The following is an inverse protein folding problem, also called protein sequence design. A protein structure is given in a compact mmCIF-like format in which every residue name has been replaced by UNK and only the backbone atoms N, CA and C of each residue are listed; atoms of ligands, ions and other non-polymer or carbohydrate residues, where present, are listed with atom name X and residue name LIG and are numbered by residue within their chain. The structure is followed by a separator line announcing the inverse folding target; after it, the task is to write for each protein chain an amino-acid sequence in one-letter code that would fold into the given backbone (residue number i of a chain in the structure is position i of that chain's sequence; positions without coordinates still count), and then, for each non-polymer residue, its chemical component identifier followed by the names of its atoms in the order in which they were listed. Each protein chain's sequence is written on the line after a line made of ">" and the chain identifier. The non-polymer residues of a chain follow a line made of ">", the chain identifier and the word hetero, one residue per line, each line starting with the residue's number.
data_IF_181730144620
#
_entry.id   IF_181730144620
#
_cell.length_a   1.000
_cell.length_b   1.000
_cell.length_c   1.000
_cell.angle_alpha   90.00
_cell.angle_beta   90.00
_cell.angle_gamma   90.00
#
_symmetry.space_group_name_H-M   'P 1'
#
loop_
_entity.id
_entity.type
_entity.pdbx_description
1 polymer ?
#
# COMPACT_ATOMS: atom_id res chain seq x y z
N UNK A 1 6.56 -19.00 1.74
CA UNK A 1 7.74 -19.13 2.88
C UNK A 1 7.35 -18.39 3.95
N UNK A 2 7.66 -17.87 5.19
CA UNK A 2 7.30 -17.22 6.05
C UNK A 2 8.25 -15.58 6.19
N UNK A 3 9.12 -15.50 5.15
CA UNK A 3 10.40 -14.68 5.18
C UNK A 3 9.67 -13.58 4.43
N UNK A 4 8.50 -13.65 3.32
CA UNK A 4 8.56 -12.40 2.53
C UNK A 4 7.08 -11.41 2.96
N UNK A 5 6.78 -12.63 4.09
CA UNK A 5 5.22 -11.33 4.62
C UNK A 5 6.33 -10.64 5.75
N UNK A 6 7.36 -10.90 6.61
CA UNK A 6 7.94 -10.44 7.55
C UNK A 6 8.52 -8.80 6.63
N UNK A 7 9.57 -9.23 5.27
CA UNK A 7 9.88 -8.03 4.68
C UNK A 7 9.10 -7.56 4.17
N UNK A 8 7.72 -7.41 3.56
CA UNK A 8 6.46 -6.67 3.19
C UNK A 8 6.19 -6.06 3.87
N UNK A 9 5.82 -6.50 5.63
CA UNK A 9 5.83 -5.99 6.45
C UNK A 9 6.31 -4.35 6.80
N UNK A 10 7.85 -5.01 6.91
CA UNK A 10 8.90 -4.13 7.48
C UNK A 10 8.74 -2.97 6.23
N UNK A 11 9.15 -3.31 4.91
CA UNK A 11 9.10 -2.38 4.04
C UNK A 11 8.06 -1.32 4.01
N UNK A 12 6.96 -2.17 4.24
CA UNK A 12 5.70 -1.16 4.01
C UNK A 12 5.86 -0.06 5.22
N UNK A 13 6.23 -0.16 6.28
CA UNK A 13 6.36 0.40 7.61
C UNK A 13 7.46 1.24 6.86
N UNK A 14 8.65 1.15 6.49
CA UNK A 14 9.57 2.22 6.18
C UNK A 14 8.97 3.14 5.44
N UNK A 15 8.72 2.63 4.10
CA UNK A 15 7.98 3.34 3.33
C UNK A 15 7.21 4.21 3.28
N UNK A 16 5.98 3.96 4.15
CA UNK A 16 4.77 5.12 4.77
C UNK A 16 4.73 5.56 5.83
N UNK A 17 5.74 4.57 6.89
CA UNK A 17 5.41 5.68 8.11
C UNK A 17 7.07 6.29 8.51
N UNK A 18 7.90 5.11 8.43
CA UNK A 18 9.47 5.41 9.77
C UNK A 18 10.53 5.85 8.50
N UNK A 19 10.42 6.12 7.40
CA UNK A 19 11.63 6.45 6.00
C UNK A 19 12.22 7.53 7.21
N UNK A 20 11.85 8.94 7.28
CA UNK A 20 12.18 9.96 8.19
C UNK A 20 13.00 9.58 9.36
N UNK A 21 12.58 8.64 10.10
CA UNK A 21 12.94 8.37 11.64
C UNK A 21 13.70 7.55 11.66
N UNK A 22 13.80 6.86 10.39
CA UNK A 22 15.15 6.05 10.55
C UNK A 22 16.09 6.91 9.81
N UNK A 23 16.17 8.05 9.20
CA UNK A 23 17.15 8.85 8.51
C UNK A 23 17.56 9.03 7.22
N UNK A 24 16.63 8.04 6.33
CA UNK A 24 15.82 8.16 4.76
C UNK A 24 15.66 9.05 4.45
N UNK A 25 15.84 9.85 3.46
CA UNK A 25 15.30 11.06 2.48
C UNK A 25 14.64 10.40 1.18
N UNK A 26 13.75 10.69 1.18
CA UNK A 26 12.93 10.63 -0.10
C UNK A 26 13.57 11.30 -1.09
N UNK A 27 13.43 10.73 -2.93
CA UNK A 27 13.45 11.30 -3.69
C UNK A 27 12.16 11.22 -4.17
N UNK A 28 12.13 12.61 -5.20
CA UNK A 28 11.22 12.77 -6.15
C UNK A 28 10.26 12.07 -6.37
N UNK A 29 8.85 11.73 -5.77
CA UNK A 29 7.68 10.80 -6.15
C UNK A 29 7.85 9.61 -4.92
N UNK A 30 8.90 10.15 -3.65
CA UNK A 30 8.73 9.41 -2.63
C UNK A 30 8.81 7.93 -2.72
N UNK A 31 10.05 7.71 -3.64
CA UNK A 31 11.05 7.04 -3.68
C UNK A 31 12.27 6.65 -2.87
N UNK A 32 12.87 5.89 -2.14
CA UNK A 32 14.38 5.44 -1.70
C UNK A 32 15.35 4.45 -2.75
N UNK A 33 16.44 4.91 -2.66
CA UNK A 33 16.97 3.98 -3.41
C UNK A 33 17.37 2.69 -2.31
N UNK A 34 16.95 1.74 -3.46
CA UNK A 34 17.40 0.47 -2.97
C UNK A 34 18.70 0.01 -2.39
N UNK A 35 19.75 0.31 -2.60
CA UNK A 35 21.03 -0.17 -2.02
C UNK A 35 20.69 1.07 -0.33
N UNK A 36 20.18 1.37 -0.30
CA UNK A 36 20.43 2.64 0.67
C UNK A 36 19.63 1.72 1.74
N UNK A 37 18.66 1.15 1.55
CA UNK A 37 17.48 0.00 1.88
C UNK A 37 18.15 -0.92 2.47
N UNK A 38 18.78 -1.51 1.34
CA UNK A 38 19.77 -2.84 2.23
C UNK A 38 20.63 -2.78 2.92
N UNK A 39 21.25 -1.67 2.73
CA UNK A 39 22.61 -1.45 3.69
C UNK A 39 21.62 -1.07 5.34
N UNK A 40 20.48 -0.59 5.45
CA UNK A 40 20.40 -0.43 6.46
C UNK A 40 19.82 -1.42 7.24
N UNK A 41 20.49 -1.42 8.59
CA UNK A 41 20.36 -2.59 9.70
C UNK A 41 18.80 -3.25 10.13
N UNK A 42 17.80 -2.45 9.65
CA UNK A 42 16.61 -3.57 9.47
C UNK A 42 16.30 -4.51 8.54
N UNK A 43 17.05 -4.52 7.27
CA UNK A 43 17.22 -5.10 6.01
C UNK A 43 18.15 -5.84 6.17
N UNK A 44 19.25 -6.25 6.73
CA UNK A 44 20.25 -6.97 6.75
C UNK A 44 19.79 -8.33 6.99
N UNK A 45 20.60 -8.93 5.50
CA UNK A 45 20.46 -11.09 5.40
C UNK A 45 18.98 -10.57 4.24
N UNK A 46 18.51 -9.70 3.89
CA UNK A 46 17.89 -9.47 2.52
C UNK A 46 18.56 -9.02 1.30
N UNK A 47 18.46 -9.59 0.13
CA UNK A 47 18.74 -9.47 -0.92
C UNK A 47 17.83 -8.26 -1.81
N UNK A 48 18.44 -8.48 -3.09
CA UNK A 48 17.55 -7.34 -4.00
C UNK A 48 16.65 -8.36 -4.64
N UNK A 49 16.84 -9.75 -5.00
CA UNK A 49 16.00 -10.39 -5.48
C UNK A 49 14.83 -10.70 -4.87
N UNK A 50 14.88 -10.63 -3.16
CA UNK A 50 14.07 -10.42 -2.12
C UNK A 50 12.84 -9.06 -1.94
N UNK A 51 13.55 -8.49 -2.81
CA UNK A 51 12.44 -6.91 -2.52
C UNK A 51 12.30 -7.14 -4.33
N UNK A 52 12.54 -7.92 -5.27
CA UNK A 52 11.75 -7.79 -6.91
C UNK A 52 10.75 -8.49 -6.72
N UNK A 53 10.94 -9.76 -5.39
CA UNK A 53 9.75 -10.47 -5.73
C UNK A 53 8.68 -9.84 -5.09
N UNK A 54 8.63 -8.73 -4.62
CA UNK A 54 7.30 -8.15 -3.76
C UNK A 54 6.78 -7.11 -4.89
N UNK A 55 7.63 -6.67 -5.74
CA UNK A 55 7.19 -5.61 -6.98
C UNK A 55 6.28 -5.64 -7.86
N UNK A 56 5.60 -4.37 -8.36
CA UNK A 56 4.87 -4.85 -9.37
C UNK A 56 5.24 -5.51 -10.86
N UNK A 57 6.44 -5.18 -11.57
CA UNK A 57 6.83 -5.75 -12.54
C UNK A 57 7.20 -7.08 -12.63
N UNK A 58 7.60 -7.80 -11.06
CA UNK A 58 8.07 -9.54 -11.36
C UNK A 58 6.86 -9.63 -10.76
N UNK A 59 5.97 -9.49 -10.46
CA UNK A 59 4.59 -10.34 -10.13
C UNK A 59 4.30 -11.18 -11.05
N UNK A 60 4.25 -11.16 -12.60
CA UNK A 60 3.99 -12.10 -13.75
C UNK A 60 5.00 -13.09 -13.57
N UNK A 61 6.03 -12.59 -13.68
CA UNK A 61 7.18 -13.58 -13.50
C UNK A 61 7.13 -14.75 -12.36
N UNK A 62 6.62 -13.97 -10.90
CA UNK A 62 7.08 -15.38 -9.76
C UNK A 62 5.46 -16.03 -9.70
N UNK A 63 4.75 -15.47 -10.82
CA UNK A 63 3.28 -16.06 -10.41
C UNK A 63 3.09 -17.50 -10.28
N UNK A 64 3.99 -18.26 -10.96
CA UNK A 64 4.06 -19.34 -10.74
C UNK A 64 4.58 -20.33 -9.63
N UNK A 65 4.81 -19.17 -8.38
CA UNK A 65 5.69 -20.38 -7.26
C UNK A 65 4.99 -19.47 -6.12
N UNK A 66 4.33 -18.44 -6.12
CA UNK A 66 3.73 -17.90 -5.19
C UNK A 66 2.74 -16.51 -4.92
N UNK A 67 1.34 -17.21 -4.16
CA UNK A 67 -0.02 -16.73 -4.29
C UNK A 67 -0.09 -15.13 -3.41
N UNK A 68 1.05 -14.83 -2.67
CA UNK A 68 0.88 -14.00 -1.49
C UNK A 68 0.78 -12.53 -1.53
N UNK A 69 1.26 -11.78 -2.85
CA UNK A 69 1.00 -10.83 -3.01
C UNK A 69 -0.20 -9.98 -3.66
N UNK A 70 -0.88 -10.06 -3.40
CA UNK A 70 -2.59 -9.41 -4.16
C UNK A 70 -2.85 -8.03 -3.93
N UNK A 71 -1.62 -7.27 -3.42
CA UNK A 71 -2.23 -5.81 -3.06
C UNK A 71 -1.36 -4.79 -3.55
N UNK A 72 -0.52 -5.46 -4.91
CA UNK A 72 0.69 -4.61 -5.43
C UNK A 72 0.80 -3.37 -4.50
N UNK A 73 1.97 -3.50 -3.46
CA UNK A 73 2.17 -2.72 -2.52
C UNK A 73 3.46 -1.70 -2.61
N UNK A 74 3.98 -2.11 -3.79
CA UNK A 74 5.51 -1.40 -3.84
C UNK A 74 5.55 -1.07 -5.52
N UNK A 75 6.21 -0.16 -5.42
CA UNK A 75 6.61 0.09 -7.40
C UNK A 75 8.47 0.42 -7.17
N UNK A 76 8.82 -0.13 -8.57
CA UNK A 76 10.38 -0.16 -8.36
C UNK A 76 10.45 1.08 -9.94
N UNK A 77 11.27 1.48 -9.78
CA UNK A 77 11.82 2.18 -11.05
C UNK A 77 13.43 1.86 -10.83
N UNK A 78 14.20 2.47 -12.33
CA UNK A 78 15.15 2.74 -12.88
C UNK A 78 15.52 4.18 -12.67
N UNK A 79 16.35 5.23 -12.15
CA UNK A 79 16.89 6.49 -12.19
C UNK A 79 17.75 6.30 -13.59
N UNK A 80 18.35 7.11 -13.86
CA UNK A 80 18.29 8.21 -15.22
C UNK A 80 20.03 7.57 -14.72
N UNK A 81 20.85 7.45 -13.69
CA UNK A 81 22.05 6.92 -13.84
C UNK A 81 21.95 5.02 -13.40
N UNK A 82 21.23 4.27 -13.85
CA UNK A 82 20.93 3.30 -13.47
C UNK A 82 20.81 2.82 -11.91
N UNK A 83 20.34 3.17 -11.05
CA UNK A 83 20.23 3.27 -9.46
C UNK A 83 18.81 2.61 -9.54
N UNK A 84 18.41 1.79 -8.41
CA UNK A 84 17.02 1.12 -8.66
C UNK A 84 16.63 1.53 -7.22
N UNK A 85 15.40 2.44 -7.43
CA UNK A 85 14.56 3.19 -6.48
C UNK A 85 13.62 2.28 -6.76
N UNK A 86 12.46 2.27 -4.82
CA UNK A 86 11.46 1.71 -4.82
C UNK A 86 10.80 2.92 -3.80
N UNK A 87 9.21 2.74 -3.85
CA UNK A 87 8.19 3.29 -3.12
C UNK A 87 7.36 2.67 -2.82
N UNK A 88 6.02 2.80 -1.98
CA UNK A 88 5.21 2.43 -1.60
C UNK A 88 4.02 3.06 -2.61
N UNK A 89 2.76 2.77 -3.14
CA UNK A 89 2.28 3.10 -3.81
C UNK A 89 1.17 3.41 -3.01
N UNK A 90 0.91 2.95 -2.10
CA UNK A 90 -0.05 3.78 -1.06
C UNK A 90 0.11 3.51 0.31
N UNK A 91 -1.06 4.54 1.15
CA UNK A 91 -0.68 4.49 2.41
C UNK A 91 0.20 5.15 3.31
N UNK A 92 0.51 6.02 2.86
CA UNK A 92 1.83 7.18 3.62
C UNK A 92 1.01 7.81 5.05
N UNK A 93 1.96 8.09 5.67
CA UNK A 93 1.51 8.87 6.66
C UNK A 93 2.49 10.18 7.15
N UNK A 94 3.61 9.92 6.04
CA UNK A 94 5.11 11.16 6.07
C UNK A 94 4.37 12.11 5.18
N UNK A 95 4.22 13.52 6.07
CA UNK A 95 4.15 14.63 5.39
C UNK A 95 4.49 15.23 4.64
N UNK A 96 6.01 14.63 4.31
CA UNK A 96 6.83 15.47 3.10
C UNK A 96 6.63 14.25 1.52
N UNK A 97 5.43 13.82 1.81
CA UNK A 97 5.38 12.83 0.70
C UNK A 97 4.72 13.67 -0.17
N UNK A 98 5.25 14.09 -1.15
CA UNK A 98 4.82 14.66 -2.18
C UNK A 98 4.52 14.30 -3.70
N UNK A 99 3.77 14.31 -4.79
CA UNK A 99 3.76 13.69 -5.87
C UNK A 99 3.48 11.91 -6.00
N UNK A 100 2.69 11.54 -5.42
CA UNK A 100 1.57 10.40 -5.63
C UNK A 100 1.10 10.69 -6.57
N UNK A 101 0.80 9.90 -7.75
CA UNK A 101 -0.11 10.41 -8.68
C UNK A 101 -1.30 9.83 -8.73
N UNK A 102 -2.11 10.22 -7.97
CA UNK A 102 -3.20 10.13 -7.15
C UNK A 102 -4.50 11.00 -7.86
N UNK A 103 -5.51 10.67 -8.13
CA UNK A 103 -6.46 11.03 -9.14
C UNK A 103 -7.44 11.20 -7.71
N UNK A 104 -7.76 12.65 -7.77
CA UNK A 104 -9.26 12.82 -6.48
C UNK A 104 -10.40 12.12 -7.17
N UNK A 105 -10.76 11.41 -6.07
CA UNK A 105 -12.50 11.55 -6.61
C UNK A 105 -13.41 12.47 -6.62
N UNK A 106 -13.95 13.06 -7.78
CA UNK A 106 -14.64 13.92 -7.96
C UNK A 106 -16.39 13.81 -8.27
N UNK A 107 -17.26 14.93 -8.07
CA UNK A 107 -18.31 14.52 -8.75
C UNK A 107 -18.48 14.15 -10.00
N UNK A 108 -17.33 14.76 -10.67
CA UNK A 108 -17.27 14.48 -12.10
C UNK A 108 -17.17 13.09 -12.83
N UNK A 109 -15.96 12.57 -11.58
CA UNK A 109 -15.26 11.31 -12.08
C UNK A 109 -15.66 9.93 -11.06
N UNK A 110 -16.61 10.32 -9.88
CA UNK A 110 -17.20 8.91 -8.87
C UNK A 110 -17.54 7.60 -10.04
N UNK A 111 -18.42 8.51 -10.91
CA UNK A 111 -19.29 7.25 -11.99
C UNK A 111 -18.67 6.28 -12.12
N UNK A 112 -16.84 6.16 -12.38
CA UNK A 112 -15.93 5.32 -12.39
C UNK A 112 -15.62 4.53 -11.57
N UNK A 113 -16.25 4.20 -10.22
CA UNK A 113 -15.88 4.22 -9.40
C UNK A 113 -17.38 3.59 -8.31
N UNK A 114 -18.11 2.80 -9.13
CA UNK A 114 -19.83 2.41 -8.58
C UNK A 114 -19.98 2.34 -7.24
N UNK A 115 -18.68 1.43 -6.74
CA UNK A 115 -18.70 0.95 -5.28
C UNK A 115 -17.52 0.66 -4.79
N UNK A 116 -17.27 1.66 -4.02
CA UNK A 116 -16.36 2.02 -3.14
C UNK A 116 -16.32 1.36 -1.87
N UNK A 117 -15.73 0.61 -0.98
CA UNK A 117 -16.18 -0.03 0.04
C UNK A 117 -15.07 0.58 1.00
N UNK A 118 -15.30 0.69 2.14
CA UNK A 118 -14.42 0.50 3.44
C UNK A 118 -15.08 -0.18 4.61
N UNK A 119 -13.87 -1.11 4.60
CA UNK A 119 -13.33 -2.24 5.86
C UNK A 119 -13.18 -1.84 6.83
N UNK A 120 -14.27 -1.70 8.39
CA UNK A 120 -14.13 -1.25 9.44
C UNK A 120 -13.90 -2.11 10.32
N UNK A 121 -14.23 -1.61 11.76
CA UNK A 121 -14.46 -2.45 13.10
C UNK A 121 -15.77 -1.58 13.72
N UNK A 122 -16.75 -3.09 14.02
CA UNK A 122 -17.53 -2.21 15.00
C UNK A 122 -17.39 -1.62 16.31
N UNK A 123 -16.37 -1.62 16.76
CA UNK A 123 -16.11 -0.79 17.53
C UNK A 123 -15.24 0.65 17.02
N UNK A 124 -15.13 1.22 16.03
CA UNK A 124 -15.57 2.20 15.53
C UNK A 124 -16.56 2.53 14.66
N UNK A 125 -17.56 1.92 14.79
CA UNK A 125 -18.80 2.07 13.87
C UNK A 125 -19.66 3.56 14.73
N UNK A 126 -19.54 3.90 16.23
CA UNK A 126 -20.56 4.50 16.72
C UNK A 126 -20.04 5.97 16.58
N UNK A 127 -18.83 5.97 16.30
CA UNK A 127 -17.20 7.14 15.59
C UNK A 127 -17.75 7.60 14.71
N UNK A 128 -17.78 6.69 13.62
CA UNK A 128 -18.00 6.73 12.23
C UNK A 128 -19.47 7.26 11.76
N UNK A 129 -20.28 6.36 12.19
CA UNK A 129 -21.69 7.39 12.46
C UNK A 129 -21.97 8.60 12.55
N UNK A 130 -21.51 9.24 13.44
CA UNK A 130 -21.51 10.18 14.12
C UNK A 130 -20.66 11.49 13.81
N UNK A 131 -19.29 11.44 12.70
CA UNK A 131 -18.36 12.20 12.66
C UNK A 131 -18.19 11.75 10.83
N UNK A 132 -18.87 10.70 10.26
CA UNK A 132 -18.36 10.58 8.85
C UNK A 132 -17.14 9.82 9.27
N UNK A 133 -16.02 9.23 8.06
CA UNK A 133 -15.66 8.62 8.21
C UNK A 133 -13.91 9.39 8.37
N UNK A 134 -12.57 9.34 8.62
CA UNK A 134 -11.73 10.32 9.17
C UNK A 134 -10.12 9.33 8.39
N UNK A 135 -9.49 10.19 7.50
CA UNK A 135 -7.84 9.98 7.15
C UNK A 135 -7.22 9.18 8.55
N UNK A 136 -7.61 9.94 9.80
CA UNK A 136 -6.81 9.56 11.04
C UNK A 136 -5.04 9.63 10.57
N UNK A 137 -4.13 9.45 10.73
CA UNK A 137 -2.98 9.64 10.96
C UNK A 137 -2.34 9.28 9.25
N UNK A 138 -3.45 8.97 8.31
CA UNK A 138 -3.31 8.75 6.90
C UNK A 138 -3.44 10.35 6.12
N UNK A 139 -2.89 10.34 5.06
CA UNK A 139 -2.70 11.39 3.87
C UNK A 139 -4.55 11.44 3.83
N UNK A 140 -4.95 10.07 3.46
CA UNK A 140 -6.19 10.17 2.21
C UNK A 140 -7.12 9.11 2.95
N UNK A 141 -8.21 8.70 2.71
CA UNK A 141 -9.34 7.76 3.31
C UNK A 141 -8.94 6.29 1.75
N UNK A 142 -8.96 5.58 2.49
CA UNK A 142 -8.58 3.95 1.32
C UNK A 142 -10.05 3.32 1.14
N UNK A 143 -10.18 3.16 0.17
CA UNK A 143 -11.36 2.35 -0.65
C UNK A 143 -10.81 1.23 -0.99
N UNK A 144 -11.80 0.20 -1.33
CA UNK A 144 -11.10 -0.97 -1.92
C UNK A 144 -12.45 -0.63 -3.33
N UNK A 145 -12.34 -1.30 -4.44
CA UNK A 145 -12.52 -0.68 -5.28
C UNK A 145 -13.65 -2.49 -5.36
N UNK A 146 -14.95 -2.28 -5.78
CA UNK A 146 -15.55 -3.81 -5.69
C UNK A 146 -16.15 -3.60 -7.23
N UNK A 147 -16.22 -4.71 -8.26
CA UNK A 147 -17.00 -4.66 -9.11
C UNK A 147 -18.10 -5.18 -9.15
N UNK A 148 -18.47 -5.52 -7.79
CA UNK A 148 -19.76 -6.30 -7.64
C UNK A 148 -20.49 -5.13 -7.06
N UNK A 149 -21.73 -4.55 -7.35
CA UNK A 149 -22.73 -3.83 -6.64
C UNK A 149 -23.60 -4.55 -5.95
N UNK A 150 -23.06 -4.80 -4.86
CA UNK A 150 -24.03 -5.82 -3.71
C UNK A 150 -23.40 -6.80 -3.53
N UNK A 151 -22.35 -7.05 -3.10
CA UNK A 151 -21.62 -8.65 -2.54
C UNK A 151 -22.95 -9.13 -1.51
N UNK A 152 -23.90 -9.75 -2.11
CA UNK A 152 -24.64 -10.99 -1.30
C UNK A 152 -24.07 -12.23 -0.94
N UNK A 153 -23.30 -11.89 -1.54
CA UNK A 153 -22.51 -14.21 -1.22
C UNK A 153 -21.16 -13.73 -0.22
N UNK A 154 -20.74 -12.78 0.63
CA UNK A 154 -19.41 -13.20 1.40
C UNK A 154 -18.53 -13.03 0.47
N UNK A 155 -18.45 -12.49 -0.82
CA UNK A 155 -16.74 -12.34 -1.58
C UNK A 155 -15.79 -11.64 -1.28
N UNK A 156 -14.69 -12.09 -0.94
CA UNK A 156 -13.41 -11.49 -0.37
C UNK A 156 -13.07 -10.12 -1.57
N UNK A 157 -14.00 -9.21 -1.10
CA UNK A 157 -13.27 -7.88 -1.53
C UNK A 157 -11.50 -7.38 -1.39
N UNK A 158 -11.12 -7.66 -2.67
CA UNK A 158 -9.61 -7.64 -2.55
C UNK A 158 -9.13 -6.43 -1.75
N UNK A 159 -8.03 -5.91 -1.06
CA UNK A 159 -7.79 -4.90 -0.74
C UNK A 159 -7.94 -4.71 0.59
N UNK A 160 -9.47 -5.08 1.14
CA UNK A 160 -9.74 -5.38 2.74
C UNK A 160 -8.75 -6.25 3.85
N UNK A 161 -9.36 -5.93 4.94
CA UNK A 161 -8.40 -6.81 5.85
C UNK A 161 -9.38 -7.93 6.27
N UNK A 162 -9.09 -9.19 6.26
CA UNK A 162 -10.02 -10.14 6.02
C UNK A 162 -11.01 -10.40 8.11
N UNK A 163 -9.84 -9.26 8.97
CA UNK A 163 -10.64 -9.35 9.90
C UNK A 163 -11.33 -8.08 10.20
N UNK A 164 -12.05 -7.68 9.39
CA UNK A 164 -12.52 -6.22 9.03
C UNK A 164 -14.11 -6.92 9.33
N UNK A 165 -15.38 -6.52 10.12
CA UNK A 165 -16.58 -7.03 10.45
C UNK A 165 -17.65 -6.35 10.12
N UNK A 166 -17.15 -4.86 9.95
CA UNK A 166 -17.92 -4.05 9.04
C UNK A 166 -17.69 -3.30 8.00
N UNK A 167 -18.47 -3.38 7.07
CA UNK A 167 -18.10 -2.86 5.52
C UNK A 167 -19.46 -1.66 5.45
N UNK A 168 -18.50 -0.17 5.04
CA UNK A 168 -19.58 0.68 4.48
C UNK A 168 -19.48 1.39 2.97
N UNK A 169 -20.15 1.52 1.99
CA UNK A 169 -20.48 1.44 0.76
C UNK A 169 -20.81 3.22 1.02
#
# INVERSE_FOLDING_TARGET
>A
RRGDSRLSKRLAWLLRHGATEQGFKFIDGCYLNVADVLAHQQFRGYTLDDIQSLTLEHFDLYRRVVSTNSKKRFELRSADDGALQIRAVQGHSIKEVDGLDLQPITADNCHQFPVAVHGTYMRHWRSISAQGLSRMNRTHIHFAVSSEAGGSDGGAISGLRQSADVLIF
#
